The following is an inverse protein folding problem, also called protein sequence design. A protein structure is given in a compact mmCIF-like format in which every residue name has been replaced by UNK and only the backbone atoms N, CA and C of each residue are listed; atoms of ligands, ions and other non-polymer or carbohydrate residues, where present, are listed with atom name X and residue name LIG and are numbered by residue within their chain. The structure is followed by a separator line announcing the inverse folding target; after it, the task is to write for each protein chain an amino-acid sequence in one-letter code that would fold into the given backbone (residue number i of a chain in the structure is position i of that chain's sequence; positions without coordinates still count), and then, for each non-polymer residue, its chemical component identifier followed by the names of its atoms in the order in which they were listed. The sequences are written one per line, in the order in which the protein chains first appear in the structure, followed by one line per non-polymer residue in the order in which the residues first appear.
data_IF_327983343434
#
_entry.id   IF_327983343434
#
_cell.length_a   1.000
_cell.length_b   1.000
_cell.length_c   1.000
_cell.angle_alpha   90.00
_cell.angle_beta   90.00
_cell.angle_gamma   90.00
#
_symmetry.space_group_name_H-M   'P 1'
#
loop_
_entity.id
_entity.type
_entity.pdbx_description
1 polymer ?
#
# COMPACT_ATOMS: atom_id res chain seq x y z
N UNK A 1 2.56 13.56 -13.00
CA UNK A 1 1.31 14.66 -12.78
C UNK A 1 0.94 14.92 -14.34
N UNK A 2 -0.42 14.69 -14.49
CA UNK A 2 -0.98 15.30 -16.10
C UNK A 2 -0.97 13.90 -16.73
N UNK A 3 -0.35 12.49 -16.70
CA UNK A 3 0.09 11.54 -17.32
C UNK A 3 -1.22 10.71 -17.55
N UNK A 4 -1.79 10.09 -15.90
CA UNK A 4 -2.25 9.15 -15.46
C UNK A 4 -2.88 9.28 -14.03
N UNK A 5 -3.66 10.01 -14.08
CA UNK A 5 -3.81 10.93 -12.61
C UNK A 5 -5.00 11.85 -12.55
N UNK A 6 -5.99 11.48 -13.82
CA UNK A 6 -7.37 12.20 -13.68
C UNK A 6 -8.06 11.40 -13.55
N UNK A 7 -9.30 11.98 -12.60
CA UNK A 7 -10.12 11.26 -12.25
C UNK A 7 -10.92 10.26 -13.08
N UNK A 8 -11.32 10.06 -14.42
CA UNK A 8 -11.92 9.65 -15.27
C UNK A 8 -11.39 8.13 -15.22
N UNK A 9 -9.59 8.35 -15.60
CA UNK A 9 -8.28 7.31 -15.87
C UNK A 9 -8.74 6.38 -14.43
N UNK A 10 -8.43 6.79 -13.69
CA UNK A 10 -8.40 6.52 -11.97
C UNK A 10 -9.39 5.78 -11.73
N UNK A 11 -10.68 6.25 -11.78
CA UNK A 11 -12.06 5.23 -11.82
C UNK A 11 -12.15 4.05 -12.73
N UNK A 12 -12.06 4.82 -14.07
CA UNK A 12 -11.94 3.49 -15.26
C UNK A 12 -11.03 2.53 -14.43
N UNK A 13 -9.83 2.74 -13.72
CA UNK A 13 -8.81 1.39 -13.54
C UNK A 13 -9.30 0.92 -12.50
N UNK A 14 -9.58 1.53 -11.39
CA UNK A 14 -9.78 1.10 -9.86
C UNK A 14 -11.18 -0.11 -10.23
N UNK A 15 -12.25 0.73 -10.76
CA UNK A 15 -13.38 -0.10 -11.40
C UNK A 15 -12.78 -1.19 -11.69
N UNK A 16 -11.86 -1.27 -13.00
CA UNK A 16 -11.90 -2.93 -14.11
C UNK A 16 -11.29 -3.72 -12.73
N UNK A 17 -10.40 -3.61 -11.61
CA UNK A 17 -9.37 -4.06 -10.42
C UNK A 17 -10.17 -4.77 -9.38
N UNK A 18 -11.84 -3.82 -9.26
CA UNK A 18 -12.52 -4.92 -8.37
C UNK A 18 -13.18 -5.33 -8.73
N UNK A 19 -13.80 -5.41 -10.31
CA UNK A 19 -15.01 -6.07 -11.15
C UNK A 19 -13.99 -7.01 -11.43
N UNK A 20 -12.75 -7.21 -12.03
CA UNK A 20 -11.67 -8.40 -12.38
C UNK A 20 -10.93 -9.18 -11.67
N UNK A 21 -10.69 -8.34 -10.71
CA UNK A 21 -9.67 -9.26 -10.12
C UNK A 21 -9.91 -9.15 -8.16
N UNK A 22 -11.22 -8.35 -7.98
CA UNK A 22 -12.21 -8.26 -6.74
C UNK A 22 -11.28 -7.35 -5.55
N UNK A 23 -12.09 -6.95 -4.40
CA UNK A 23 -12.18 -6.14 -3.34
C UNK A 23 -10.84 -6.23 -2.93
N UNK A 24 -10.10 -7.04 -2.52
CA UNK A 24 -8.86 -7.50 -1.49
C UNK A 24 -7.74 -7.29 -2.34
N UNK A 25 -7.65 -7.44 -3.53
CA UNK A 25 -6.25 -6.86 -4.22
C UNK A 25 -5.73 -5.87 -3.91
N UNK A 26 -4.73 -5.55 -3.39
CA UNK A 26 -4.00 -4.36 -2.99
C UNK A 26 -3.33 -3.41 -4.11
N UNK A 27 -3.95 -2.60 -3.87
CA UNK A 27 -3.63 -1.20 -4.82
C UNK A 27 -2.42 -0.06 -4.24
N UNK A 28 -1.27 0.08 -4.84
CA UNK A 28 0.06 0.97 -4.77
C UNK A 28 -0.38 1.83 -5.65
N UNK A 29 -0.82 3.57 -5.41
CA UNK A 29 -0.62 4.29 -5.86
C UNK A 29 0.72 5.30 -5.61
N UNK A 30 1.83 5.11 -6.58
CA UNK A 30 3.33 5.49 -5.75
C UNK A 30 3.76 7.40 -6.90
N UNK A 31 3.77 7.77 -5.76
CA UNK A 31 4.58 9.43 -6.23
C UNK A 31 6.01 9.40 -7.42
N UNK A 32 5.57 10.07 -8.50
CA UNK A 32 6.58 10.22 -9.15
C UNK A 32 7.52 11.22 -8.37
N UNK A 33 8.49 10.99 -8.57
CA UNK A 33 9.59 12.45 -8.64
C UNK A 33 10.96 12.24 -9.59
N UNK A 34 10.90 13.35 -9.98
CA UNK A 34 11.75 13.99 -11.59
C UNK A 34 12.95 13.63 -11.74
N UNK A 35 13.07 12.46 -12.38
CA UNK A 35 14.42 11.94 -12.19
C UNK A 35 14.78 11.11 -13.93
N UNK A 36 16.69 11.43 -14.10
CA UNK A 36 17.42 10.50 -15.10
C UNK A 36 16.64 11.72 -16.61
N UNK A 37 15.80 11.27 -17.14
CA UNK A 37 15.23 12.50 -18.71
C UNK A 37 14.18 12.67 -18.63
N UNK A 38 13.04 12.23 -17.45
CA UNK A 38 12.00 13.00 -17.19
C UNK A 38 12.33 14.06 -15.73
N UNK A 39 12.63 15.13 -16.64
CA UNK A 39 12.63 16.30 -15.60
C UNK A 39 12.09 17.80 -15.80
N UNK A 40 11.01 17.13 -17.05
CA UNK A 40 10.17 18.30 -17.08
C UNK A 40 8.55 18.46 -16.41
N UNK A 41 8.38 17.32 -15.66
CA UNK A 41 7.52 17.26 -15.03
C UNK A 41 7.86 17.51 -13.46
N UNK A 42 6.57 18.04 -12.47
CA UNK A 42 6.87 18.24 -11.41
C UNK A 42 6.93 16.78 -10.43
N UNK A 43 7.39 16.39 -8.91
CA UNK A 43 6.81 15.57 -8.35
C UNK A 43 5.42 15.13 -8.26
N UNK A 44 5.12 14.21 -8.19
CA UNK A 44 3.13 14.29 -7.37
C UNK A 44 3.08 14.91 -6.24
N UNK A 45 2.43 15.42 -6.13
CA UNK A 45 1.86 15.95 -4.85
C UNK A 45 1.19 15.07 -4.22
N UNK A 46 0.88 15.18 -2.62
CA UNK A 46 0.22 14.46 -2.09
C UNK A 46 -0.81 14.22 -2.04
N UNK A 47 -1.47 15.46 -2.43
CA UNK A 47 -3.10 15.75 -2.61
C UNK A 47 -3.44 14.67 -3.83
N UNK A 48 -2.88 14.51 -5.11
CA UNK A 48 -2.98 14.14 -6.03
C UNK A 48 -3.10 12.13 -5.81
N UNK A 49 -2.10 12.31 -5.09
CA UNK A 49 -2.46 10.60 -3.91
C UNK A 49 -3.31 10.56 -3.18
N UNK A 50 -3.67 11.12 -2.82
CA UNK A 50 -4.85 10.97 -1.64
C UNK A 50 -6.21 11.32 -2.31
N UNK A 51 -6.53 11.84 -3.51
CA UNK A 51 -7.44 11.90 -4.06
C UNK A 51 -7.78 10.57 -4.89
N UNK A 52 -6.83 10.08 -5.47
CA UNK A 52 -6.32 8.58 -6.11
C UNK A 52 -7.23 7.30 -5.35
N UNK A 53 -6.39 7.52 -4.08
CA UNK A 53 -6.60 6.49 -2.81
C UNK A 53 -8.07 7.25 -2.48
N UNK A 54 -8.78 8.06 -2.49
CA UNK A 54 -10.48 8.27 -2.31
C UNK A 54 -11.49 7.66 -3.52
N UNK A 55 -11.01 7.43 -4.90
CA UNK A 55 -11.50 7.15 -5.96
C UNK A 55 -11.90 5.75 -5.52
N UNK A 56 -10.58 5.37 -5.22
CA UNK A 56 -10.17 3.46 -5.30
C UNK A 56 -11.21 3.11 -4.40
N UNK A 57 -11.24 3.50 -3.08
CA UNK A 57 -11.90 3.18 -1.65
C UNK A 57 -13.48 3.13 -2.07
N UNK A 58 -13.71 4.17 -2.72
CA UNK A 58 -15.01 4.82 -3.14
C UNK A 58 -15.74 3.42 -4.35
N UNK A 59 -14.40 3.22 -4.62
CA UNK A 59 -14.45 2.19 -5.85
C UNK A 59 -14.93 0.61 -5.36
N UNK A 60 -14.47 0.30 -3.72
CA UNK A 60 -14.79 -0.84 -3.63
C UNK A 60 -13.26 -1.15 -3.26
N UNK A 61 -12.49 -0.88 -3.35
CA UNK A 61 -11.01 -1.65 -3.07
C UNK A 61 -11.47 -1.46 -1.83
N UNK A 62 -10.09 -2.81 -1.36
CA UNK A 62 -10.49 -2.55 0.38
C UNK A 62 -9.09 -2.03 1.01
N UNK A 63 -8.10 -2.00 -0.02
CA UNK A 63 -6.54 -2.26 0.61
C UNK A 63 -5.80 -1.15 -0.49
N UNK A 64 -5.65 0.21 -0.20
CA UNK A 64 -5.12 0.95 -1.43
C UNK A 64 -3.98 1.90 -0.24
N UNK A 65 -2.84 1.87 -0.89
CA UNK A 65 -1.78 2.41 -0.26
C UNK A 65 -1.25 3.68 -0.95
N UNK A 66 -0.42 4.48 -0.35
CA UNK A 66 -0.15 5.35 -0.91
C UNK A 66 1.98 5.38 -0.50
N UNK A 67 2.36 4.98 -1.66
CA UNK A 67 4.11 4.80 -1.99
C UNK A 67 4.59 6.49 -2.41
N UNK A 68 6.18 6.47 -1.68
CA UNK A 68 7.00 7.34 -2.02
C UNK A 68 6.63 8.96 -1.42
N UNK A 69 6.12 8.62 -0.63
CA UNK A 69 5.56 9.45 0.04
C UNK A 69 5.52 9.19 1.72
N UNK A 70 6.03 9.97 3.11
CA UNK A 70 5.06 9.85 3.82
C UNK A 70 4.12 9.93 4.51
N UNK A 71 3.20 8.84 4.64
CA UNK A 71 1.36 9.50 4.90
C UNK A 71 1.09 8.22 5.62
N UNK A 72 1.36 8.13 7.23
CA UNK A 72 0.85 7.07 7.92
C UNK A 72 -0.41 6.62 7.73
N UNK A 73 -1.58 7.46 6.62
CA UNK A 73 -3.00 7.15 7.01
C UNK A 73 -2.82 6.60 5.97
N UNK A 74 -2.35 6.43 4.93
CA UNK A 74 -2.45 6.66 3.11
C UNK A 74 -1.59 5.12 3.58
N UNK A 75 -0.04 4.85 3.84
CA UNK A 75 0.46 3.69 4.07
C UNK A 75 -0.39 2.26 5.01
N UNK A 76 -0.86 2.97 5.67
CA UNK A 76 -1.29 1.87 7.04
C UNK A 76 -2.53 0.83 6.21
N UNK A 77 -2.90 -0.23 6.83
CA UNK A 77 -3.34 -1.33 6.19
C UNK A 77 -4.59 -0.79 7.22
N UNK A 78 -6.04 -0.91 7.17
CA UNK A 78 -6.92 -1.08 8.12
C UNK A 78 -7.99 -2.28 6.96
N UNK A 79 -8.68 -2.39 8.50
CA UNK A 79 -9.84 -3.61 9.37
C UNK A 79 -10.85 -3.20 7.48
N UNK A 80 -10.82 -4.08 6.82
CA UNK A 80 -12.23 -3.42 5.70
C UNK A 80 -13.40 -3.92 6.42
N UNK A 81 -13.78 -4.43 7.26
CA UNK A 81 -15.32 -4.29 8.00
C UNK A 81 -15.32 -3.57 9.06
N UNK A 82 -14.46 -3.13 10.17
CA UNK A 82 -14.68 -2.21 10.99
C UNK A 82 -13.54 -0.74 11.11
N UNK A 83 -12.72 -0.73 10.18
CA UNK A 83 -12.15 0.35 10.23
C UNK A 83 -10.61 0.48 11.39
N UNK A 84 -10.54 -0.03 11.73
CA UNK A 84 -9.27 -0.83 12.41
C UNK A 84 -8.18 -0.41 12.27
N UNK A 85 -7.45 0.38 12.34
CA UNK A 85 -5.57 0.09 12.10
C UNK A 85 -5.60 -1.37 12.08
N UNK A 86 -5.31 -2.17 11.28
CA UNK A 86 -4.37 -3.59 11.60
C UNK A 86 -3.15 -3.36 11.70
N UNK A 87 -2.64 -2.56 10.28
CA UNK A 87 -0.98 -2.67 10.25
C UNK A 87 -0.42 -1.17 10.00
N UNK A 88 -0.30 -0.22 11.59
CA UNK A 88 0.19 0.53 11.08
C UNK A 88 1.56 1.28 10.22
N UNK A 89 1.54 1.74 9.29
CA UNK A 89 2.98 1.79 8.72
C UNK A 89 3.28 3.34 8.33
N UNK A 90 4.43 3.96 8.44
CA UNK A 90 5.23 4.87 7.72
C UNK A 90 6.66 4.84 7.25
N UNK A 91 6.58 4.26 6.25
CA UNK A 91 7.98 4.25 5.58
C UNK A 91 8.41 3.05 5.80
N UNK A 92 9.05 2.54 6.20
CA UNK A 92 9.74 1.30 6.45
C UNK A 92 9.79 0.88 8.24
N UNK A 93 8.77 2.28 8.73
CA UNK A 93 8.52 2.03 10.17
C UNK A 93 7.11 1.35 10.59
N UNK A 94 7.29 0.41 11.06
CA UNK A 94 5.56 -0.48 11.33
C UNK A 94 5.55 0.25 13.04
N UNK A 95 4.26 0.60 13.40
CA UNK A 95 3.80 1.03 14.14
C UNK A 95 2.45 0.63 15.48
N UNK A 96 2.26 0.01 14.67
CA UNK A 96 0.61 -0.65 14.93
C UNK A 96 0.76 -1.98 14.46
N UNK A 97 0.30 -3.18 15.36
CA UNK A 97 -0.23 -4.72 14.73
C UNK A 97 -1.17 -5.17 15.89
N UNK A 98 -2.11 -5.11 14.71
CA UNK A 98 -3.44 -5.35 15.64
C UNK A 98 -4.37 -6.61 14.89
N UNK A 99 -4.04 -7.74 14.41
CA UNK A 99 -3.65 -9.30 13.53
C UNK A 99 -3.30 -10.04 14.63
N UNK A 100 -4.71 -11.23 15.04
CA UNK A 100 -4.34 -12.37 15.54
C UNK A 100 -2.92 -13.12 14.66
N UNK A 101 -2.19 -13.84 15.19
CA UNK A 101 -1.66 -14.73 14.71
C UNK A 101 -2.03 -15.59 13.18
N UNK A 102 -3.42 -15.78 13.33
CA UNK A 102 -4.01 -16.26 11.56
C UNK A 102 -4.21 -15.10 10.60
N UNK A 103 -4.04 -13.47 11.20
CA UNK A 103 -4.33 -12.50 9.82
C UNK A 103 -5.72 -12.43 10.19
N UNK A 104 -6.49 -12.30 11.42
CA UNK A 104 -7.82 -11.80 11.69
C UNK A 104 -7.46 -10.67 12.45
N UNK A 105 -8.30 -9.62 12.11
CA UNK A 105 -8.69 -7.96 13.17
C UNK A 105 -8.86 -8.52 14.57
N UNK A 106 -8.25 -7.93 15.27
CA UNK A 106 -8.03 -8.47 17.08
C UNK A 106 -9.07 -7.66 17.37
N UNK A 107 -10.01 -6.83 17.16
CA UNK A 107 -11.06 -6.07 17.12
C UNK A 107 -12.41 -6.28 16.84
N UNK A 108 -12.61 -7.34 15.54
CA UNK A 108 -13.90 -7.58 15.16
C UNK A 108 -13.42 -9.12 14.69
N UNK A 109 -12.51 -9.76 14.47
CA UNK A 109 -12.33 -11.45 13.75
C UNK A 109 -12.35 -11.20 12.12
N UNK A 110 -12.55 -10.56 11.52
CA UNK A 110 -12.10 -10.37 10.24
C UNK A 110 -11.25 -10.27 9.77
N UNK A 111 -10.74 -11.29 8.71
CA UNK A 111 -10.07 -11.77 8.20
C UNK A 111 -9.43 -10.76 7.17
N UNK A 112 -7.78 -10.18 7.45
CA UNK A 112 -7.23 -9.71 6.88
C UNK A 112 -6.99 -10.38 5.44
N UNK A 113 -7.28 -9.66 4.17
CA UNK A 113 -6.52 -10.72 3.03
C UNK A 113 -4.99 -10.36 3.01
N UNK A 114 -4.45 -11.61 3.09
CA UNK A 114 -3.10 -11.90 2.89
C UNK A 114 -2.50 -13.17 3.32
N UNK A 115 -1.22 -13.35 3.85
CA UNK A 115 -0.44 -14.24 4.50
C UNK A 115 0.29 -13.92 5.32
N UNK A 116 0.09 -14.04 6.78
CA UNK A 116 0.31 -13.82 7.69
C UNK A 116 0.82 -14.91 8.17
N UNK A 117 2.02 -14.85 8.89
CA UNK A 117 3.26 -15.62 10.10
C UNK A 117 3.43 -15.25 11.12
N UNK A 118 2.60 -15.34 11.99
CA UNK A 118 2.51 -14.83 13.25
C UNK A 118 2.63 -13.02 13.71
N UNK A 119 3.24 -13.17 14.85
CA UNK A 119 3.43 -11.62 15.28
C UNK A 119 4.21 -10.76 14.25
N UNK A 120 4.43 -9.58 14.76
CA UNK A 120 5.03 -8.54 13.80
C UNK A 120 6.61 -8.79 14.40
N UNK A 121 7.80 -8.78 13.60
CA UNK A 121 9.18 -8.88 13.81
C UNK A 121 10.05 -7.81 14.63
N UNK A 122 10.55 -7.73 14.68
CA UNK A 122 11.78 -6.60 15.32
C UNK A 122 12.55 -5.54 14.39
N UNK A 123 12.63 -6.06 12.80
CA UNK A 123 14.06 -5.91 12.22
C UNK A 123 13.82 -4.26 12.10
N UNK A 124 12.93 -3.74 12.17
CA UNK A 124 12.92 -2.07 11.71
C UNK A 124 13.27 -1.63 10.37
N UNK A 125 14.08 -0.63 10.07
CA UNK A 125 14.18 -0.06 8.81
C UNK A 125 15.58 -0.33 8.87
N UNK A 126 15.85 -1.43 8.72
CA UNK A 126 17.15 -2.03 8.80
C UNK A 126 17.82 -2.25 7.18
N UNK A 127 18.53 -2.27 6.35
CA UNK A 127 19.14 -2.91 4.91
C UNK A 127 20.04 -3.90 5.76
N UNK A 128 19.86 -5.28 5.07
CA UNK A 128 21.20 -6.40 4.79
C UNK A 128 21.19 -6.37 3.64
N UNK A 129 22.77 -6.18 3.51
CA UNK A 129 23.42 -6.62 2.77
C UNK A 129 23.42 -7.40 1.81
N UNK A 130 22.62 -8.19 0.95
CA UNK A 130 23.33 -9.52 0.61
C UNK A 130 24.48 -9.93 -0.11
N UNK A 131 25.17 -11.06 -0.11
CA UNK A 131 26.18 -11.32 -0.68
C UNK A 131 25.98 -12.32 -1.91
N UNK A 132 25.94 -11.75 -3.07
CA UNK A 132 25.60 -12.26 -4.50
C UNK A 132 26.53 -13.21 -4.93
N UNK A 133 28.03 -13.23 -4.07
CA UNK A 133 29.10 -14.14 -4.34
C UNK A 133 29.08 -15.52 -4.17
N UNK A 134 28.00 -16.06 -2.98
CA UNK A 134 27.89 -17.48 -2.85
C UNK A 134 26.80 -18.20 -3.61
N UNK A 135 25.69 -17.65 -4.49
CA UNK A 135 24.84 -18.16 -5.29
C UNK A 135 25.42 -18.76 -6.45
N UNK A 136 26.47 -19.45 -6.69
CA UNK A 136 26.86 -20.15 -7.67
C UNK A 136 27.42 -21.74 -6.84
N UNK A 137 26.12 -22.20 -6.56
CA UNK A 137 26.08 -24.10 -6.72
C UNK A 137 25.27 -24.28 -7.87
N UNK A 138 25.73 -25.18 -8.81
CA UNK A 138 25.25 -25.24 -10.17
C UNK A 138 24.94 -24.98 -11.08
#
# INVERSE_FOLDING_TARGET
PGKNDSDAELDAMTRWIVDQLGPEVPLHFSAFHPSYKMNDLPSTSPAILQRAREIALRNGLHYVYLGNVHDKAGSSTYCHHCGTILIGRDWYQLSDWNLSDQGCCSACGTQCAGRFDGPAGDWGAKQLRVDLSSSKQE
#
